data_IF_959172858454
#
_entry.id   IF_959172858454
#
_cell.length_a   1.000
_cell.length_b   1.000
_cell.length_c   1.000
_cell.angle_alpha   90.00
_cell.angle_beta   90.00
_cell.angle_gamma   90.00
#
_symmetry.space_group_name_H-M   'P 1'
#
loop_
_entity.id
_entity.type
_entity.pdbx_description
1 polymer ?
#
# COMPACT_ATOMS: atom_id res chain seq x y z
N UNK A 1 -57.31 -39.15 47.47
CA UNK A 1 -57.30 -39.06 46.06
C UNK A 1 -56.14 -37.84 46.31
N UNK A 2 -55.44 -37.53 46.50
CA UNK A 2 -54.34 -36.34 45.93
C UNK A 2 -53.56 -36.77 44.70
N UNK A 3 -53.93 -35.55 43.90
CA UNK A 3 -53.19 -35.49 42.65
C UNK A 3 -52.01 -34.62 42.87
N UNK A 4 -50.21 -34.83 42.68
CA UNK A 4 -49.16 -34.07 42.76
C UNK A 4 -49.16 -33.82 41.41
N UNK A 5 -48.84 -32.15 41.12
CA UNK A 5 -48.82 -31.64 39.72
C UNK A 5 -47.56 -31.62 39.90
N UNK A 6 -46.14 -32.13 38.97
CA UNK A 6 -45.18 -31.41 39.06
C UNK A 6 -45.19 -30.56 38.03
N UNK A 7 -44.90 -29.38 38.47
CA UNK A 7 -43.87 -28.38 37.44
C UNK A 7 -42.35 -28.28 37.19
N UNK A 8 -42.24 -28.77 35.91
CA UNK A 8 -40.89 -29.07 35.83
C UNK A 8 -40.46 -27.36 35.06
N UNK A 9 -39.40 -26.59 35.56
CA UNK A 9 -39.17 -25.21 35.28
C UNK A 9 -37.60 -25.59 34.15
N UNK A 10 -38.16 -25.08 33.20
CA UNK A 10 -37.04 -25.39 32.34
C UNK A 10 -36.31 -23.89 32.17
N UNK A 11 -34.86 -24.12 32.52
CA UNK A 11 -34.09 -22.75 32.87
C UNK A 11 -33.34 -22.83 31.30
N UNK A 12 -33.70 -21.71 30.75
CA UNK A 12 -33.11 -21.49 29.08
C UNK A 12 -31.75 -20.90 29.92
N UNK A 13 -30.61 -21.37 29.82
CA UNK A 13 -29.49 -20.51 29.94
C UNK A 13 -28.87 -20.06 28.67
N UNK A 14 -29.29 -18.47 28.56
CA UNK A 14 -28.56 -17.79 27.85
C UNK A 14 -27.06 -17.92 27.98
N UNK A 15 -26.36 -18.64 27.39
CA UNK A 15 -25.28 -18.70 27.14
C UNK A 15 -24.51 -17.12 26.61
N UNK A 16 -24.11 -16.16 26.67
CA UNK A 16 -23.82 -14.69 26.31
C UNK A 16 -22.42 -14.87 26.26
N UNK A 17 -22.48 -14.98 24.98
CA UNK A 17 -20.95 -15.13 24.27
C UNK A 17 -20.91 -13.72 23.83
N UNK A 18 -19.64 -13.26 25.20
CA UNK A 18 -19.41 -12.59 25.56
C UNK A 18 -17.98 -12.34 24.57
N UNK A 19 -18.15 -11.88 23.15
CA UNK A 19 -16.82 -11.23 22.11
C UNK A 19 -16.13 -10.54 23.40
N UNK A 20 -14.76 -11.11 23.37
CA UNK A 20 -13.42 -10.18 23.88
C UNK A 20 -13.24 -8.80 22.94
N UNK A 21 -14.80 -7.92 23.51
CA UNK A 21 -13.91 -6.43 22.54
C UNK A 21 -12.60 -6.48 22.76
N UNK A 22 -11.41 -5.84 22.22
CA UNK A 22 -10.43 -5.72 22.32
C UNK A 22 -10.44 -4.21 22.52
N UNK A 23 -10.14 -3.67 23.35
CA UNK A 23 -9.79 -2.78 24.58
C UNK A 23 -9.22 -1.79 23.32
N UNK A 24 -8.17 -2.00 22.68
CA UNK A 24 -7.20 -1.01 22.06
C UNK A 24 -7.28 -1.21 20.66
N UNK A 25 -7.44 -0.56 19.55
CA UNK A 25 -7.78 -0.44 18.38
C UNK A 25 -6.52 -1.23 17.58
N UNK A 26 -6.86 -1.97 16.47
CA UNK A 26 -6.34 -2.96 15.73
C UNK A 26 -4.81 -1.83 14.88
N UNK A 27 -3.71 -1.86 15.23
CA UNK A 27 -2.68 -0.65 14.69
C UNK A 27 -2.20 -1.51 13.30
N UNK A 28 -2.03 -0.61 12.01
CA UNK A 28 -1.57 -1.15 11.04
C UNK A 28 -0.56 0.11 10.63
N UNK A 29 0.36 -0.03 10.82
CA UNK A 29 1.79 0.93 10.44
C UNK A 29 2.34 0.94 9.10
N UNK A 30 2.33 1.86 8.50
CA UNK A 30 3.02 2.10 7.11
C UNK A 30 4.41 2.83 7.88
N UNK A 31 5.54 1.84 7.11
CA UNK A 31 6.98 2.39 7.34
C UNK A 31 7.54 3.02 5.64
N UNK A 32 7.29 4.51 5.22
CA UNK A 32 7.40 4.99 4.11
C UNK A 32 8.93 4.95 3.97
N UNK A 33 9.42 5.16 2.85
CA UNK A 33 10.93 5.33 2.55
C UNK A 33 10.90 6.87 2.67
N UNK A 34 10.05 7.18 1.45
CA UNK A 34 9.96 9.04 1.54
C UNK A 34 8.68 9.66 1.21
N UNK A 35 7.70 9.51 2.02
CA UNK A 35 6.36 9.70 1.94
C UNK A 35 6.06 11.16 0.75
N UNK A 36 7.23 12.41 0.69
CA UNK A 36 7.33 13.24 0.46
C UNK A 36 7.92 13.45 -0.98
N UNK A 37 9.02 12.17 -1.39
CA UNK A 37 9.60 12.29 -3.04
C UNK A 37 8.66 11.76 -3.73
N UNK A 38 8.45 13.11 -4.45
CA UNK A 38 7.38 13.46 -5.86
C UNK A 38 8.13 13.03 -7.28
N UNK A 39 9.32 12.64 -6.74
CA UNK A 39 10.15 11.98 -7.84
C UNK A 39 9.82 10.64 -8.43
N UNK A 40 9.33 9.70 -7.27
CA UNK A 40 8.82 8.11 -7.74
C UNK A 40 8.31 8.11 -6.63
N UNK A 41 6.71 8.14 -6.58
CA UNK A 41 6.11 7.72 -5.72
C UNK A 41 5.92 6.59 -5.54
N UNK A 42 6.77 5.72 -4.41
CA UNK A 42 6.78 4.30 -4.07
C UNK A 42 5.28 3.61 -3.21
N UNK A 43 5.11 4.72 -2.36
CA UNK A 43 4.10 4.72 -1.57
C UNK A 43 2.84 5.87 -1.92
N UNK A 44 1.81 5.17 -2.33
CA UNK A 44 0.37 6.33 -2.06
C UNK A 44 0.18 5.93 -0.80
N UNK A 45 0.61 7.27 0.53
CA UNK A 45 -0.11 6.79 1.81
C UNK A 45 -1.57 6.92 1.72
N UNK A 46 -2.46 8.31 1.44
CA UNK A 46 -3.38 8.54 0.99
C UNK A 46 -4.51 7.05 0.69
N UNK A 47 -3.84 6.78 -0.41
CA UNK A 47 -4.62 5.84 -0.98
C UNK A 47 -4.64 4.57 0.01
N UNK A 48 -3.22 4.04 0.34
CA UNK A 48 -3.14 3.33 1.60
C UNK A 48 -4.40 3.37 2.94
N UNK A 49 -4.16 4.59 3.60
CA UNK A 49 -5.19 5.39 4.54
C UNK A 49 -6.55 4.78 4.52
N UNK A 50 -6.66 5.51 3.14
CA UNK A 50 -8.32 5.49 2.92
C UNK A 50 -8.75 4.10 2.08
N UNK A 51 -7.67 2.73 1.85
CA UNK A 51 -8.43 1.58 1.81
C UNK A 51 -8.43 1.10 3.22
N UNK A 52 -7.19 1.04 3.79
CA UNK A 52 -7.52 0.41 5.30
C UNK A 52 -9.15 0.70 5.74
N UNK A 53 -9.03 2.28 5.80
CA UNK A 53 -10.29 3.23 6.95
C UNK A 53 -11.88 1.94 5.89
N UNK A 54 -11.73 1.84 4.46
CA UNK A 54 -12.51 1.37 3.98
C UNK A 54 -12.95 -0.11 4.09
N UNK A 55 -11.66 -0.69 4.71
CA UNK A 55 -12.21 -2.70 5.08
C UNK A 55 -12.09 -2.79 6.38
N UNK A 56 -11.35 -1.98 7.31
CA UNK A 56 -11.57 -2.33 8.28
C UNK A 56 -12.22 -1.06 9.37
N UNK A 57 -13.05 -1.02 10.11
CA UNK A 57 -13.49 -0.02 10.38
C UNK A 57 -12.63 0.14 12.52
N UNK A 58 -12.25 -1.11 12.53
CA UNK A 58 -11.48 -0.54 13.74
C UNK A 58 -10.10 -0.93 13.87
N UNK A 59 -9.42 -0.33 12.36
CA UNK A 59 -8.06 -0.23 12.28
C UNK A 59 -8.23 0.90 11.85
N UNK A 60 -6.51 1.34 12.74
CA UNK A 60 -5.91 2.71 12.97
C UNK A 60 -4.89 2.46 12.15
N UNK A 61 -4.55 3.18 11.01
CA UNK A 61 -3.24 3.57 10.18
C UNK A 61 -2.67 4.14 11.39
N UNK A 62 -1.01 4.12 10.94
CA UNK A 62 0.10 5.20 11.51
C UNK A 62 1.42 4.91 10.48
N UNK A 63 1.33 6.31 9.58
CA UNK A 63 2.62 6.58 8.79
C UNK A 63 3.65 6.90 9.28
N UNK A 64 4.53 6.32 9.07
CA UNK A 64 5.98 7.30 9.98
C UNK A 64 6.65 7.15 8.35
N UNK A 65 7.27 8.45 7.88
CA UNK A 65 8.43 8.86 7.32
C UNK A 65 9.62 8.39 7.26
N UNK A 66 10.17 8.16 6.48
CA UNK A 66 12.15 8.04 7.40
C UNK A 66 12.70 9.10 6.40
N UNK A 67 11.87 9.88 5.48
CA UNK A 67 12.90 10.68 4.43
C UNK A 67 14.13 10.49 3.92
N UNK A 68 14.09 9.38 3.48
CA UNK A 68 15.18 8.38 2.71
C UNK A 68 16.44 8.23 3.96
N UNK A 69 16.10 8.19 4.93
CA UNK A 69 17.65 7.50 6.29
C UNK A 69 17.72 6.32 6.47
N UNK A 70 17.75 5.60 6.17
CA UNK A 70 17.66 3.69 6.60
C UNK A 70 17.84 3.70 8.39
N UNK A 71 18.62 4.75 9.05
CA UNK A 71 18.51 4.57 10.38
C UNK A 71 17.42 5.12 11.02
N UNK A 72 16.92 6.37 10.65
CA UNK A 72 15.67 7.06 10.99
C UNK A 72 14.53 5.87 10.97
N UNK A 73 14.34 4.74 9.63
CA UNK A 73 13.26 3.83 9.56
C UNK A 73 13.47 3.03 10.30
N UNK A 74 14.15 2.65 10.56
CA UNK A 74 14.83 1.85 11.59
C UNK A 74 14.33 1.85 12.99
N UNK A 75 14.76 2.95 13.34
CA UNK A 75 13.98 4.00 14.75
C UNK A 75 12.33 3.98 14.83
N UNK A 76 11.76 4.01 13.81
CA UNK A 76 10.55 4.03 13.23
C UNK A 76 9.48 2.80 13.53
N UNK A 77 10.34 1.63 13.07
CA UNK A 77 10.20 0.16 13.22
C UNK A 77 9.95 0.11 14.62
N UNK A 78 11.27 0.59 15.67
CA UNK A 78 11.03 0.17 17.10
C UNK A 78 9.67 0.78 17.41
N UNK A 79 9.66 2.16 17.17
CA UNK A 79 8.82 2.77 17.88
C UNK A 79 7.15 2.49 17.09
N UNK A 80 6.71 1.58 15.87
CA UNK A 80 5.86 0.95 15.66
C UNK A 80 5.51 -0.31 16.66
N UNK A 81 6.74 -0.79 16.86
CA UNK A 81 6.64 -2.04 17.94
C UNK A 81 6.38 -1.47 19.36
N UNK A 82 6.63 -0.58 19.46
CA UNK A 82 6.45 0.04 21.36
C UNK A 82 5.06 0.53 20.77
N UNK A 83 4.41 1.39 19.76
CA UNK A 83 3.07 1.69 19.83
C UNK A 83 1.93 0.49 19.21
N UNK A 84 2.16 -0.55 19.14
CA UNK A 84 1.72 -1.95 19.58
C UNK A 84 0.79 -2.33 17.91
N UNK A 85 1.87 -2.27 17.08
CA UNK A 85 1.65 -2.64 15.84
C UNK A 85 1.28 -3.83 15.56
N UNK A 86 -0.04 -4.32 14.78
CA UNK A 86 -0.32 -5.53 14.80
C UNK A 86 0.06 -6.24 13.65
N UNK A 87 0.37 -5.34 12.19
CA UNK A 87 1.11 -5.55 11.08
C UNK A 87 1.74 -4.28 10.87
N UNK A 88 2.84 -4.78 9.63
CA UNK A 88 3.87 -3.31 9.45
C UNK A 88 3.61 -3.57 7.60
N UNK A 89 3.61 -2.71 7.31
CA UNK A 89 3.67 -2.45 5.88
C UNK A 89 5.34 -1.55 5.39
N UNK A 90 6.02 -2.39 4.90
CA UNK A 90 7.11 -1.69 5.31
C UNK A 90 7.67 -1.24 3.64
N UNK A 91 7.96 0.08 3.13
CA UNK A 91 8.73 0.39 1.64
C UNK A 91 10.21 0.83 2.28
N UNK A 92 10.70 0.32 1.80
CA UNK A 92 12.19 -0.06 2.54
C UNK A 92 13.20 1.15 1.67
N UNK A 93 13.85 1.97 2.72
CA UNK A 93 15.17 2.55 2.36
C UNK A 93 16.23 2.17 1.61
N UNK A 94 16.67 1.13 1.92
CA UNK A 94 17.48 0.10 2.21
C UNK A 94 17.10 -1.29 2.09
N UNK A 95 17.82 -2.38 1.35
CA UNK A 95 16.97 -3.18 1.74
C UNK A 95 17.35 -4.30 2.98
N UNK A 96 18.69 -4.32 2.68
CA UNK A 96 19.79 -4.83 3.70
C UNK A 96 19.59 -4.59 5.04
N UNK A 97 19.19 -3.37 5.37
CA UNK A 97 18.92 -2.95 6.64
C UNK A 97 17.51 -3.11 6.92
N UNK A 98 16.57 -3.26 5.79
CA UNK A 98 15.44 -3.70 6.23
C UNK A 98 15.17 -5.29 6.51
N UNK A 99 16.27 -6.06 6.06
CA UNK A 99 15.82 -7.50 6.65
C UNK A 99 16.36 -7.94 7.99
N UNK A 100 16.57 -6.83 8.72
CA UNK A 100 17.03 -7.12 10.57
C UNK A 100 15.37 -6.83 10.94
N UNK A 101 14.76 -6.08 10.09
CA UNK A 101 13.29 -5.48 9.84
C UNK A 101 11.77 -6.66 10.30
N UNK A 102 12.68 -7.51 9.32
CA UNK A 102 11.73 -9.21 8.96
C UNK A 102 12.07 -10.00 9.97
N UNK A 103 11.32 -10.30 10.33
CA UNK A 103 11.89 -10.96 11.81
C UNK A 103 11.92 -12.49 11.64
N UNK A 104 11.55 -13.85 12.41
CA UNK A 104 12.03 -14.55 12.68
C UNK A 104 11.43 -15.43 14.02
N UNK A 105 10.74 -15.23 14.58
CA UNK A 105 9.67 -15.50 15.71
C UNK A 105 8.06 -15.88 15.37
N UNK A 106 7.84 -16.73 16.57
CA UNK A 106 6.45 -17.66 16.35
C UNK A 106 5.17 -16.23 17.16
N UNK A 107 5.91 -15.27 17.58
CA UNK A 107 5.21 -13.90 18.11
C UNK A 107 5.74 -12.43 17.83
N UNK A 108 6.65 -12.66 16.12
CA UNK A 108 6.35 -11.86 15.28
C UNK A 108 5.62 -10.79 14.91
N UNK A 109 5.42 -9.63 14.79
CA UNK A 109 4.21 -8.90 13.95
C UNK A 109 5.02 -9.14 12.24
N UNK A 110 4.10 -8.93 11.48
CA UNK A 110 3.47 -9.76 10.28
C UNK A 110 4.10 -8.16 9.72
N UNK A 111 4.67 -9.26 8.52
CA UNK A 111 5.61 -7.83 7.64
C UNK A 111 5.32 -7.88 6.16
N UNK A 112 4.73 -7.11 5.57
CA UNK A 112 4.04 -6.74 4.24
C UNK A 112 5.24 -6.02 3.46
N UNK A 113 6.18 -6.47 2.63
CA UNK A 113 7.21 -5.52 1.94
C UNK A 113 5.91 -5.05 0.88
N UNK A 114 6.57 -4.12 0.25
CA UNK A 114 5.68 -2.49 -0.46
C UNK A 114 7.06 -2.22 -1.25
N UNK A 115 6.90 -2.33 -2.68
CA UNK A 115 7.59 -1.53 -3.64
C UNK A 115 9.07 -2.48 -4.03
N UNK A 116 9.47 -2.41 -3.34
CA UNK A 116 10.94 -3.41 -3.27
C UNK A 116 11.06 -4.60 -2.64
N UNK A 117 10.95 -6.09 -2.78
CA UNK A 117 11.06 -7.33 -2.14
C UNK A 117 12.18 -7.43 -0.91
N UNK A 118 11.79 -7.24 0.16
CA UNK A 118 12.70 -7.78 1.54
C UNK A 118 12.39 -9.15 1.55
N UNK A 119 14.11 -9.99 1.22
CA UNK A 119 13.81 -11.05 2.16
C UNK A 119 13.47 -11.68 3.22
N UNK A 120 12.76 -12.39 3.73
CA UNK A 120 11.81 -12.51 4.67
C UNK A 120 11.13 -12.48 5.01
N UNK A 121 10.30 -11.15 4.82
CA UNK A 121 8.73 -10.66 4.68
C UNK A 121 7.62 -11.77 4.13
N UNK A 122 6.74 -11.36 4.74
CA UNK A 122 5.49 -12.35 4.76
C UNK A 122 4.74 -12.09 3.63
N UNK A 123 5.40 -11.09 2.93
CA UNK A 123 4.19 -10.46 2.24
C UNK A 123 5.21 -9.57 1.01
N UNK A 124 4.56 -9.76 -0.56
CA UNK A 124 5.26 -8.71 -0.85
C UNK A 124 4.06 -7.96 -2.04
N UNK A 125 3.89 -6.63 -2.24
CA UNK A 125 3.39 -5.94 -2.81
C UNK A 125 4.04 -5.03 -3.71
N UNK A 126 4.19 -5.25 -5.06
CA UNK A 126 5.33 -4.49 -6.06
C UNK A 126 5.28 -4.74 -7.45
N UNK A 127 6.63 -4.71 -8.27
CA UNK A 127 6.54 -5.18 -9.67
C UNK A 127 7.75 -6.36 -9.63
N UNK A 128 7.45 -7.07 -10.97
CA UNK A 128 7.76 -7.96 -11.10
C UNK A 128 9.38 -7.85 -11.38
N UNK A 129 9.60 -7.03 -12.05
CA UNK A 129 11.15 -6.15 -11.97
C UNK A 129 11.41 -5.05 -11.77
N UNK A 130 12.66 -4.99 -10.88
CA UNK A 130 12.98 -3.22 -10.69
C UNK A 130 12.80 -2.21 -11.60
N UNK A 131 12.14 -1.31 -11.27
CA UNK A 131 12.06 0.11 -11.83
C UNK A 131 13.34 0.60 -11.92
N UNK A 132 14.14 0.37 -12.71
CA UNK A 132 15.44 1.30 -13.28
C UNK A 132 15.17 2.25 -13.88
N UNK A 133 15.57 3.47 -12.76
CA UNK A 133 15.32 4.97 -13.64
C UNK A 133 16.44 5.22 -14.88
N UNK A 134 15.78 5.29 -15.71
CA UNK A 134 16.42 5.35 -17.39
C UNK A 134 17.73 6.59 -16.90
N UNK A 135 18.76 6.55 -16.63
CA UNK A 135 20.01 7.86 -15.93
C UNK A 135 20.15 8.73 -17.34
N UNK A 136 19.25 8.21 -18.72
CA UNK A 136 19.17 8.96 -19.74
C UNK A 136 18.23 10.22 -20.58
N UNK A 137 17.38 10.09 -19.02
CA UNK A 137 16.27 11.08 -19.53
C UNK A 137 16.53 12.51 -18.46
N UNK A 138 15.81 13.32 -18.57
CA UNK A 138 15.40 14.63 -17.58
C UNK A 138 15.15 14.07 -16.11
N UNK A 139 16.23 14.34 -15.00
CA UNK A 139 15.80 13.95 -13.91
C UNK A 139 14.33 13.20 -13.47
N UNK A 140 14.44 12.26 -12.90
CA UNK A 140 12.87 11.43 -12.41
C UNK A 140 11.85 12.71 -12.13
N UNK A 141 11.04 13.43 -12.74
CA UNK A 141 9.75 13.87 -11.84
C UNK A 141 8.78 12.85 -12.08
N UNK A 142 7.74 13.64 -11.05
CA UNK A 142 6.60 13.10 -10.38
C UNK A 142 5.83 12.73 -12.16
N UNK A 143 4.71 11.85 -11.97
CA UNK A 143 4.03 10.82 -12.92
C UNK A 143 3.76 12.12 -14.09
N UNK A 144 3.34 13.23 -13.35
CA UNK A 144 2.97 14.52 -14.18
C UNK A 144 3.36 15.32 -14.69
N UNK A 145 4.99 15.53 -14.00
CA UNK A 145 6.18 16.22 -14.92
C UNK A 145 6.75 15.25 -16.33
N UNK A 146 6.57 14.27 -15.98
CA UNK A 146 7.16 12.89 -17.18
C UNK A 146 5.62 13.07 -17.94
N UNK A 147 4.66 13.06 -17.37
CA UNK A 147 3.16 13.13 -19.14
C UNK A 147 2.89 14.52 -19.29
N UNK A 148 3.71 15.50 -18.92
CA UNK A 148 3.89 17.15 -19.41
C UNK A 148 4.98 16.96 -20.50
N UNK A 149 6.03 16.43 -20.36
CA UNK A 149 6.95 16.30 -21.27
C UNK A 149 6.78 15.77 -22.16
N UNK A 150 6.01 14.17 -21.81
CA UNK A 150 5.09 13.56 -23.13
C UNK A 150 4.02 14.60 -23.99
N UNK A 151 3.46 15.63 -23.41
CA UNK A 151 2.20 15.97 -23.95
C UNK A 151 3.17 17.36 -25.10
N UNK A 152 4.11 17.54 -24.54
CA UNK A 152 5.07 18.74 -24.79
C UNK A 152 5.32 18.25 -26.20
N UNK A 153 5.89 16.79 -26.47
CA UNK A 153 7.15 15.92 -27.17
C UNK A 153 7.96 16.17 -27.07
N UNK A 154 8.59 17.03 -25.91
CA UNK A 154 10.14 16.94 -25.56
C UNK A 154 10.25 15.16 -24.83
N UNK A 155 9.59 14.11 -24.28
CA UNK A 155 9.79 12.87 -24.66
C UNK A 155 8.77 12.27 -25.29
N UNK A 156 9.58 10.99 -25.72
CA UNK A 156 7.98 10.24 -26.57
C UNK A 156 7.18 9.08 -26.05
N UNK A 157 7.74 8.68 -24.36
CA UNK A 157 7.25 7.94 -23.69
C UNK A 157 7.50 8.08 -21.77
N UNK A 158 6.96 7.54 -21.52
CA UNK A 158 7.08 7.53 -19.25
C UNK A 158 7.02 5.57 -19.06
N UNK A 159 7.99 5.41 -18.33
CA UNK A 159 7.11 3.98 -17.70
C UNK A 159 6.55 4.98 -16.41
N UNK A 160 5.34 4.08 -16.59
CA UNK A 160 4.61 4.20 -15.62
C UNK A 160 3.96 3.13 -14.18
N UNK A 161 4.31 3.43 -13.12
CA UNK A 161 4.03 2.18 -11.53
C UNK A 161 2.51 2.63 -10.91
N UNK A 162 1.87 1.62 -10.82
CA UNK A 162 0.31 1.90 -10.51
C UNK A 162 0.68 1.71 -9.06
N UNK A 163 1.03 3.09 -8.32
CA UNK A 163 1.17 3.44 -7.17
C UNK A 163 0.04 3.15 -6.11
N UNK A 164 -0.96 4.15 -6.37
CA UNK A 164 -2.16 3.83 -5.99
C UNK A 164 -2.41 2.57 -5.60
N UNK A 165 -2.77 1.83 -7.09
CA UNK A 165 -3.25 0.42 -7.07
C UNK A 165 -2.51 -0.93 -6.03
N UNK A 166 -1.18 -0.37 -6.04
CA UNK A 166 0.17 -1.13 -5.32
C UNK A 166 -0.07 -0.77 -3.77
N UNK A 167 -0.70 0.87 -3.36
CA UNK A 167 -1.06 0.80 -2.22
C UNK A 167 -2.30 0.27 -1.57
N UNK A 168 -3.14 0.28 -2.07
CA UNK A 168 -4.25 -0.51 -2.14
C UNK A 168 -4.30 -1.61 -1.45
N UNK A 169 -3.86 -2.68 -3.03
CA UNK A 169 -3.19 -3.80 -2.31
C UNK A 169 -2.81 -4.43 -1.43
N UNK A 170 -1.37 -3.54 -0.97
CA UNK A 170 -0.61 -3.93 0.04
C UNK A 170 -1.73 -3.40 1.62
N UNK A 171 -2.40 -2.34 1.04
CA UNK A 171 -3.67 -2.60 2.79
C UNK A 171 -4.47 -3.25 2.37
N UNK A 172 -5.03 -4.11 1.31
CA UNK A 172 -5.63 -5.29 1.14
C UNK A 172 -4.74 -6.61 2.25
N UNK A 173 -3.77 -6.51 1.80
CA UNK A 173 -3.21 -7.76 2.40
C UNK A 173 -2.93 -7.61 3.47
N UNK A 174 -2.42 -6.38 4.42
CA UNK A 174 -2.44 -6.08 5.74
C UNK A 174 -3.94 -6.55 6.32
N UNK A 175 -4.72 -5.91 5.80
CA UNK A 175 -6.70 -6.28 6.69
C UNK A 175 -6.33 -7.65 6.70
N UNK A 176 -6.01 -8.11 5.38
CA UNK A 176 -6.45 -10.16 6.17
C UNK A 176 -5.73 -10.49 6.23
N UNK A 177 -4.32 -10.62 6.66
CA UNK A 177 -3.08 -10.83 7.55
C UNK A 177 -4.04 -10.90 8.93
N UNK A 178 -4.21 -9.59 9.02
CA UNK A 178 -4.36 -9.29 10.58
C UNK A 178 -6.26 -9.76 10.99
N UNK A 179 -6.96 -9.92 9.84
CA UNK A 179 -8.22 -11.00 10.06
C UNK A 179 -8.07 -12.53 10.16
N UNK A 180 -6.77 -12.80 9.58
CA UNK A 180 -6.30 -14.50 9.92
C UNK A 180 -6.87 -15.01 8.32
N UNK A 181 -7.23 -13.93 7.26
CA UNK A 181 -7.80 -14.74 6.32
C UNK A 181 -6.87 -14.85 5.12
N UNK A 182 -7.39 -15.95 4.26
CA UNK A 182 -6.83 -16.57 3.47
C UNK A 182 -6.87 -15.47 2.17
N UNK A 183 -5.63 -15.02 1.71
CA UNK A 183 -4.96 -14.05 0.47
C UNK A 183 -4.96 -14.93 -0.28
N UNK A 184 -5.76 -15.06 -1.21
CA UNK A 184 -5.85 -15.41 -2.59
C UNK A 184 -5.21 -14.43 -3.70
N UNK A 185 -4.42 -15.36 -4.95
CA UNK A 185 -4.00 -14.73 -6.09
C UNK A 185 -2.53 -14.15 -6.06
N UNK A 186 -1.84 -14.44 -5.00
CA UNK A 186 -0.22 -14.26 -4.91
C UNK A 186 -0.04 -15.39 -5.40
N UNK A 187 1.27 -14.74 -6.09
CA UNK A 187 2.52 -15.23 -7.00
C UNK A 187 3.63 -15.94 -6.05
N UNK A 188 4.10 -16.48 -6.22
CA UNK A 188 5.53 -17.11 -5.44
C UNK A 188 7.00 -15.88 -5.92
N UNK A 189 7.06 -14.98 -5.36
CA UNK A 189 8.60 -14.86 -5.92
C UNK A 189 9.92 -14.37 -4.77
N UNK A 190 11.08 -15.68 -5.27
CA UNK A 190 12.11 -15.99 -4.19
C UNK A 190 11.19 -16.65 -2.82
N UNK A 191 10.31 -17.39 -2.67
CA UNK A 191 9.56 -17.42 -1.75
C UNK A 191 8.89 -16.82 -0.60
N UNK A 192 8.27 -15.53 -1.32
CA UNK A 192 7.60 -14.54 -0.64
C UNK A 192 6.23 -15.00 -1.37
N UNK A 193 4.93 -14.87 -0.71
CA UNK A 193 3.68 -14.75 -1.54
C UNK A 193 3.68 -13.47 -1.66
N UNK A 194 3.12 -12.97 -3.45
CA UNK A 194 3.56 -11.67 -3.96
C UNK A 194 2.25 -11.42 -4.70
N UNK A 195 2.46 -10.23 -4.77
CA UNK A 195 1.28 -9.44 -5.96
C UNK A 195 2.00 -8.13 -6.80
N UNK A 196 2.12 -9.08 -7.95
CA UNK A 196 3.03 -8.01 -9.32
C UNK A 196 2.67 -7.38 -9.73
N UNK A 197 2.58 -6.21 -10.16
CA UNK A 197 2.00 -5.03 -10.45
C UNK A 197 2.74 -4.63 -11.91
N UNK A 198 2.01 -4.20 -13.22
CA UNK A 198 2.63 -3.89 -14.52
C UNK A 198 3.11 -2.69 -14.41
N UNK A 199 4.62 -2.68 -15.06
CA UNK A 199 4.72 -1.08 -15.11
C UNK A 199 4.61 -1.11 -16.68
N UNK A 200 4.17 0.10 -17.19
CA UNK A 200 3.26 0.27 -18.28
C UNK A 200 4.01 1.33 -19.07
N UNK A 201 4.75 0.99 -20.16
CA UNK A 201 5.26 2.10 -20.97
C UNK A 201 3.58 3.42 -21.42
N UNK A 202 3.41 4.18 -21.36
CA UNK A 202 2.56 5.40 -21.77
C UNK A 202 3.00 6.45 -22.39
N UNK A 203 2.50 6.63 -23.61
CA UNK A 203 2.99 7.48 -24.89
C UNK A 203 1.53 8.60 -24.55
N UNK A 204 1.85 9.24 -25.61
CA UNK A 204 0.59 10.37 -25.67
C UNK A 204 -0.47 10.00 -25.87
N UNK A 205 -0.79 8.87 -26.85
CA UNK A 205 -2.56 8.25 -26.98
C UNK A 205 -2.79 7.77 -25.52
N UNK A 206 -2.24 7.44 -24.89
CA UNK A 206 -2.34 6.35 -23.71
C UNK A 206 -2.19 7.15 -22.67
N UNK A 207 -2.18 8.40 -22.50
CA UNK A 207 -1.78 9.28 -21.56
C UNK A 207 -3.61 9.71 -20.62
N UNK A 208 -4.41 9.61 -21.43
CA UNK A 208 -5.74 9.85 -20.58
C UNK A 208 -6.52 8.34 -20.19
N UNK A 209 -5.84 7.47 -21.10
CA UNK A 209 -6.53 6.14 -20.68
C UNK A 209 -6.18 5.45 -19.11
N UNK A 210 -4.68 5.57 -19.22
CA UNK A 210 -3.97 5.24 -18.18
C UNK A 210 -3.38 5.83 -17.13
N UNK A 211 -3.41 7.46 -17.21
CA UNK A 211 -2.58 8.16 -15.84
C UNK A 211 -3.82 8.60 -15.47
N UNK A 212 -4.44 9.60 -16.55
CA UNK A 212 -6.25 9.95 -15.79
C UNK A 212 -7.07 8.99 -15.63
N UNK A 213 -7.08 7.93 -16.34
CA UNK A 213 -7.94 6.86 -15.90
C UNK A 213 -7.59 6.27 -14.88
N UNK A 214 -6.25 5.74 -14.05
CA UNK A 214 -5.75 5.44 -13.12
C UNK A 214 -6.19 5.98 -11.51
N UNK A 215 -6.15 7.82 -11.70
CA UNK A 215 -6.12 9.11 -10.78
C UNK A 215 -4.57 8.79 -10.81
N UNK A 216 -3.41 8.60 -11.46
CA UNK A 216 -2.25 9.21 -11.12
C UNK A 216 -2.35 10.61 -11.37
N UNK A 217 -2.57 11.51 -12.72
CA UNK A 217 -2.63 12.87 -12.71
C UNK A 217 -4.23 12.80 -12.88
N UNK A 218 -4.73 14.42 -13.15
CA UNK A 218 -5.97 14.70 -13.08
C UNK A 218 -5.74 15.47 -14.67
N UNK A 219 -6.65 15.19 -15.54
CA UNK A 219 -6.50 16.34 -16.74
C UNK A 219 -6.57 17.72 -16.60
N UNK A 220 -7.27 18.03 -15.51
CA UNK A 220 -6.59 19.56 -15.49
C UNK A 220 -5.43 20.12 -14.83
N UNK A 221 -4.44 18.71 -14.45
CA UNK A 221 -3.01 19.02 -13.97
C UNK A 221 -2.34 18.89 -14.75
N UNK A 222 -2.68 17.96 -16.01
CA UNK A 222 -2.03 17.68 -17.32
C UNK A 222 -2.20 19.02 -18.23
N UNK A 223 -3.12 19.27 -17.99
CA UNK A 223 -3.43 20.32 -19.07
C UNK A 223 -2.98 21.94 -18.97
N UNK A 224 -2.73 22.05 -18.13
CA UNK A 224 -2.30 23.23 -16.79
C UNK A 224 -1.07 24.07 -17.48
N UNK A 225 -0.94 24.92 -17.18
CA UNK A 225 0.04 26.19 -17.11
C UNK A 225 0.56 25.99 -18.88
N UNK A 226 2.15 25.20 -19.07
CA UNK A 226 2.85 25.31 -20.58
C UNK A 226 2.70 24.57 -21.20
N UNK A 227 1.16 23.19 -20.78
CA UNK A 227 0.66 22.16 -21.47
C UNK A 227 -0.87 22.58 -22.13
N UNK A 228 -1.23 23.88 -21.28
CA UNK A 228 -2.52 23.85 -21.55
C UNK A 228 -2.90 24.19 -23.56
N UNK A 229 -2.21 24.93 -23.76
CA UNK A 229 -2.26 25.48 -25.37
C UNK A 229 -1.87 23.62 -26.30
N UNK A 230 -1.38 22.72 -25.66
CA UNK A 230 -1.22 21.42 -26.48
C UNK A 230 -2.52 20.84 -26.48
N UNK A 231 -2.73 20.70 -25.12
CA UNK A 231 -3.64 19.98 -24.70
C UNK A 231 -4.92 20.15 -25.62
N UNK A 232 -5.81 21.15 -25.79
CA UNK A 232 -6.62 22.08 -26.81
C UNK A 232 -6.22 21.44 -28.27
N UNK A 233 -4.91 21.71 -28.65
CA UNK A 233 -5.10 21.19 -30.44
C UNK A 233 -4.53 19.97 -30.35
N UNK A 234 -4.23 18.98 -29.48
CA UNK A 234 -4.58 17.30 -29.16
C UNK A 234 -5.60 16.83 -29.03
N UNK A 235 -6.59 17.67 -28.55
CA UNK A 235 -8.21 17.45 -28.13
C UNK A 235 -8.55 16.81 -27.05
N UNK A 236 -7.69 16.69 -26.09
CA UNK A 236 -7.83 16.45 -24.48
C UNK A 236 -8.60 17.31 -23.77
N UNK A 237 -9.01 18.40 -24.29
CA UNK A 237 -9.63 19.30 -23.33
C UNK A 237 -10.12 20.66 -24.75
#
# INVERSE_FOLDING_TARGET
MRALTMILAALLGCTVLTGCVRENPTVVALLASDATQRLEPRVDAEAFEARVEATCEECTVRVYDAEGDAAAQAAQADEALDDSADVIVLDPVEVEEAEALVGGGEDEVPVVAHTTLVPGADWFVGTAEPVVPDDSGPEAGSDLEAARQVVTGKRRSMLHVPATAMSEQAADVAVAVLAGAEVEGAEDLEGVPSFLHAVTEVRLADLTTVLVGQGAVTLEELCSGSTARRCERIGFV
#
